data_IF_389930665047
#
_entry.id   IF_389930665047
#
_cell.length_a   1.000
_cell.length_b   1.000
_cell.length_c   1.000
_cell.angle_alpha   90.00
_cell.angle_beta   90.00
_cell.angle_gamma   90.00
#
_symmetry.space_group_name_H-M   'P 1'
#
loop_
_entity.id
_entity.type
_entity.pdbx_description
1 polymer ?
#
# COMPACT_ATOMS: atom_id res chain seq x y z
N UNK A 1 11.20 15.36 0.33
CA UNK A 1 11.55 13.92 -0.53
C UNK A 1 10.91 13.94 -1.57
N UNK A 2 9.13 14.22 -1.59
CA UNK A 2 8.52 14.18 -3.53
C UNK A 2 8.63 15.63 -4.16
N UNK A 3 9.11 16.79 -3.40
CA UNK A 3 9.69 17.77 -4.13
C UNK A 3 10.58 18.09 -4.75
N UNK A 4 11.37 17.15 -4.31
CA UNK A 4 13.05 17.16 -5.20
C UNK A 4 13.34 15.61 -5.99
N UNK A 5 12.13 14.53 -5.68
CA UNK A 5 11.76 14.07 -6.59
C UNK A 5 11.41 14.45 -7.90
N UNK A 6 10.45 15.39 -7.84
CA UNK A 6 9.30 15.91 -8.96
C UNK A 6 10.38 16.74 -9.60
N UNK A 7 11.68 17.19 -8.87
CA UNK A 7 12.77 18.17 -9.75
C UNK A 7 13.60 17.29 -10.66
N UNK A 8 13.77 15.81 -10.70
CA UNK A 8 14.44 14.94 -11.65
C UNK A 8 14.15 14.68 -13.11
N UNK A 9 14.91 14.70 -13.90
CA UNK A 9 14.66 14.84 -15.18
C UNK A 9 13.85 13.29 -15.29
N UNK A 10 14.19 12.06 -14.67
CA UNK A 10 14.15 11.08 -14.55
C UNK A 10 12.37 10.63 -14.52
N UNK A 11 12.09 11.87 -13.37
CA UNK A 11 10.69 11.61 -12.84
C UNK A 11 9.63 12.71 -13.22
N UNK A 12 8.41 11.94 -13.96
CA UNK A 12 7.30 12.79 -14.31
C UNK A 12 6.52 13.06 -13.47
N UNK A 13 6.07 12.63 -12.48
CA UNK A 13 5.24 13.14 -11.58
C UNK A 13 5.54 12.28 -10.11
N UNK A 14 5.84 12.77 -9.32
CA UNK A 14 5.88 12.18 -8.35
C UNK A 14 4.56 12.57 -7.05
N UNK A 15 3.95 11.40 -6.38
CA UNK A 15 2.71 11.80 -5.61
C UNK A 15 2.10 11.07 -4.76
N UNK A 16 1.75 11.73 -3.45
CA UNK A 16 0.79 10.60 -2.98
C UNK A 16 -0.42 11.00 -2.27
N UNK A 17 -1.48 9.39 -2.14
CA UNK A 17 -2.39 10.25 -1.50
C UNK A 17 -2.96 10.34 0.06
N UNK A 18 -1.54 10.45 0.62
CA UNK A 18 -1.54 10.57 1.86
C UNK A 18 -1.55 11.94 2.49
N UNK A 19 -2.83 12.42 2.78
CA UNK A 19 -2.84 14.01 3.24
C UNK A 19 -3.32 14.00 4.72
N UNK A 20 -2.58 15.02 5.65
CA UNK A 20 -2.76 15.10 6.93
C UNK A 20 -3.92 16.39 7.00
N UNK A 21 -4.87 16.66 6.29
CA UNK A 21 -5.85 17.60 6.43
C UNK A 21 -7.28 17.27 6.60
N UNK A 22 -7.18 15.95 6.95
CA UNK A 22 -8.38 15.24 7.01
C UNK A 22 -9.12 15.78 8.37
N UNK A 23 -9.96 16.59 8.22
CA UNK A 23 -10.92 17.10 9.71
C UNK A 23 -11.57 16.33 10.54
N UNK A 24 -11.17 15.96 11.56
CA UNK A 24 -11.31 15.01 13.31
C UNK A 24 -11.81 16.09 14.24
N UNK A 25 -12.13 14.80 15.05
CA UNK A 25 -12.51 15.43 16.53
C UNK A 25 -11.90 14.74 17.68
N UNK A 26 -11.13 15.15 17.50
CA UNK A 26 -10.26 15.11 19.05
C UNK A 26 -10.50 14.96 20.69
N UNK A 27 -10.93 13.90 20.94
CA UNK A 27 -12.02 13.84 22.57
C UNK A 27 -10.82 13.82 23.76
N UNK A 28 -11.02 14.53 24.59
CA UNK A 28 -10.33 14.70 25.51
C UNK A 28 -11.28 14.52 26.97
N UNK A 29 -10.73 13.66 27.56
CA UNK A 29 -11.72 12.95 29.04
C UNK A 29 -10.63 13.55 29.86
N UNK A 30 -11.81 14.37 30.81
CA UNK A 30 -11.19 15.01 32.55
C UNK A 30 -11.30 13.85 33.11
N UNK A 31 -10.18 13.53 33.20
CA UNK A 31 -9.96 12.02 34.13
C UNK A 31 -9.81 12.77 36.07
N UNK A 32 -9.87 14.08 36.15
CA UNK A 32 -10.13 14.52 37.69
C UNK A 32 -11.38 14.37 37.45
N UNK A 33 -12.04 15.05 36.52
CA UNK A 33 -13.87 15.12 36.82
C UNK A 33 -14.32 13.49 37.17
N UNK A 34 -13.92 12.77 36.15
CA UNK A 34 -14.37 11.40 36.38
C UNK A 34 -14.21 10.52 37.54
N UNK A 35 -12.99 10.93 38.04
CA UNK A 35 -12.47 10.53 39.03
C UNK A 35 -12.99 10.62 40.47
N UNK A 36 -14.04 12.36 40.27
CA UNK A 36 -14.86 13.06 41.57
C UNK A 36 -16.17 12.29 41.43
N UNK A 37 -16.32 11.94 40.39
CA UNK A 37 -18.00 11.19 39.71
C UNK A 37 -17.46 10.06 39.79
N UNK A 38 -16.39 8.76 40.31
CA UNK A 38 -16.74 7.52 40.89
C UNK A 38 -16.64 7.14 39.29
N UNK A 39 -16.30 7.65 38.39
CA UNK A 39 -16.81 7.05 37.14
C UNK A 39 -15.44 7.00 36.08
N UNK A 40 -14.70 5.86 35.80
CA UNK A 40 -13.77 5.32 35.08
C UNK A 40 -13.76 6.18 33.61
N UNK A 41 -12.51 6.45 33.36
CA UNK A 41 -12.20 7.56 31.94
C UNK A 41 -12.66 6.45 30.84
N UNK A 42 -12.17 5.02 31.22
CA UNK A 42 -12.59 4.36 29.98
C UNK A 42 -13.41 3.85 29.54
N UNK A 43 -15.00 3.72 30.56
CA UNK A 43 -17.07 4.29 30.38
C UNK A 43 -16.95 5.22 29.46
N UNK A 44 -16.59 6.04 30.44
CA UNK A 44 -16.82 7.59 29.13
C UNK A 44 -16.58 7.18 27.70
N UNK A 45 -15.22 6.65 27.47
CA UNK A 45 -14.72 6.64 26.15
C UNK A 45 -15.73 5.24 25.72
N UNK A 46 -16.30 4.34 26.19
CA UNK A 46 -16.47 3.38 25.88
C UNK A 46 -18.00 3.72 25.50
N UNK A 47 -18.88 4.50 26.30
CA UNK A 47 -19.70 4.74 26.19
C UNK A 47 -20.27 5.41 24.59
N UNK A 48 -19.37 6.37 24.59
CA UNK A 48 -19.06 7.29 23.41
C UNK A 48 -18.71 6.56 21.86
N UNK A 49 -17.84 5.49 22.53
CA UNK A 49 -17.43 4.91 21.56
C UNK A 49 -18.89 3.94 20.71
N UNK A 50 -19.32 3.26 21.71
CA UNK A 50 -20.98 2.81 21.71
C UNK A 50 -22.00 3.80 20.65
N UNK A 51 -22.01 4.89 20.81
CA UNK A 51 -23.24 6.08 20.62
C UNK A 51 -23.13 6.60 19.62
N UNK A 52 -21.34 6.81 19.15
CA UNK A 52 -20.68 7.28 17.62
C UNK A 52 -20.54 5.88 17.03
N UNK A 53 -19.63 4.69 17.54
CA UNK A 53 -18.94 4.44 16.38
C UNK A 53 -19.73 2.40 16.22
N UNK A 54 -20.28 2.54 17.26
CA UNK A 54 -21.32 1.52 17.75
C UNK A 54 -21.10 0.40 18.50
N UNK A 55 -21.32 -0.37 18.88
CA UNK A 55 -21.18 -1.72 19.81
C UNK A 55 -21.71 -2.87 19.31
N UNK A 56 -20.34 -3.66 18.87
CA UNK A 56 -21.09 -5.42 18.36
C UNK A 56 -21.66 -5.58 19.62
N UNK A 57 -23.22 -6.60 19.71
CA UNK A 57 -24.08 -7.44 20.64
C UNK A 57 -23.69 -8.45 20.50
N UNK A 58 -24.18 -8.94 19.12
CA UNK A 58 -23.88 -10.23 19.10
C UNK A 58 -23.88 -10.77 17.32
N UNK A 59 -23.77 -12.01 17.05
CA UNK A 59 -24.74 -12.72 16.05
C UNK A 59 -25.92 -12.82 16.03
N UNK A 60 -26.21 -13.61 14.72
CA UNK A 60 -27.01 -14.38 14.71
C UNK A 60 -27.35 -14.87 13.18
N UNK A 61 -27.74 -16.41 12.64
CA UNK A 61 -26.91 -17.33 12.08
C UNK A 61 -28.50 -17.26 10.99
N UNK A 62 -28.60 -16.83 9.86
CA UNK A 62 -29.98 -16.50 8.82
C UNK A 62 -29.57 -17.09 7.70
N UNK A 63 -30.63 -18.00 6.63
CA UNK A 63 -29.82 -18.19 5.16
C UNK A 63 -28.49 -18.71 5.36
N UNK A 64 -28.00 -19.33 6.48
CA UNK A 64 -26.51 -20.32 5.66
C UNK A 64 -25.32 -19.11 6.04
N UNK A 65 -25.80 -17.56 6.10
CA UNK A 65 -24.86 -16.68 6.39
C UNK A 65 -24.98 -16.33 8.30
N UNK A 66 -23.82 -15.72 8.55
CA UNK A 66 -23.64 -14.77 10.13
C UNK A 66 -23.88 -13.44 9.70
N UNK A 67 -24.71 -13.28 10.52
CA UNK A 67 -25.24 -11.43 10.48
C UNK A 67 -24.45 -10.94 11.86
N UNK A 68 -23.39 -9.81 11.78
CA UNK A 68 -23.18 -9.46 13.25
C UNK A 68 -24.52 -8.35 13.37
N UNK A 69 -25.01 -8.20 14.79
CA UNK A 69 -25.79 -7.37 15.09
C UNK A 69 -24.99 -5.90 15.92
N UNK A 70 -25.21 -5.16 15.36
CA UNK A 70 -24.85 -3.64 16.15
C UNK A 70 -25.31 -2.49 16.43
N UNK A 71 -25.39 -2.04 17.59
CA UNK A 71 -26.20 -0.92 18.23
C UNK A 71 -25.59 0.29 18.41
N UNK A 72 -25.83 1.29 17.68
CA UNK A 72 -25.88 2.41 17.62
C UNK A 72 -26.90 3.25 17.55
N UNK A 73 -26.14 4.81 18.09
CA UNK A 73 -26.92 5.90 18.11
C UNK A 73 -27.54 6.24 16.56
N UNK A 74 -28.68 6.80 16.26
CA UNK A 74 -29.44 7.46 15.28
C UNK A 74 -29.06 9.02 14.74
N UNK A 75 -28.18 8.84 13.47
CA UNK A 75 -27.96 9.72 12.54
C UNK A 75 -27.76 11.58 13.49
N UNK A 76 -29.41 11.43 13.82
CA UNK A 76 -29.54 12.25 14.47
C UNK A 76 -29.36 12.89 15.82
N UNK A 77 -28.95 11.93 16.58
CA UNK A 77 -28.21 12.27 18.41
C UNK A 77 -26.51 11.80 18.11
N UNK A 78 -26.24 11.55 17.07
CA UNK A 78 -24.65 11.86 17.11
C UNK A 78 -23.52 12.54 15.72
N UNK A 79 -24.40 13.63 15.13
CA UNK A 79 -24.11 14.60 14.04
C UNK A 79 -23.24 16.07 14.16
N UNK A 80 -23.64 16.48 15.09
CA UNK A 80 -23.24 17.33 16.59
C UNK A 80 -22.33 17.04 17.55
N UNK A 81 -21.31 18.48 17.73
CA UNK A 81 -20.73 18.47 19.44
C UNK A 81 -22.11 18.52 20.20
N UNK A 82 -23.10 18.85 19.87
CA UNK A 82 -24.31 19.50 21.38
C UNK A 82 -24.54 17.67 21.43
N UNK A 83 -24.80 16.63 20.39
CA UNK A 83 -25.21 15.25 21.13
C UNK A 83 -24.40 15.23 21.56
N UNK A 84 -23.54 15.51 22.50
CA UNK A 84 -22.80 15.13 24.28
C UNK A 84 -23.75 15.56 24.89
N UNK A 85 -24.72 16.32 24.69
CA UNK A 85 -25.67 16.71 25.94
C UNK A 85 -26.64 15.61 26.08
N UNK A 86 -26.51 14.70 24.90
CA UNK A 86 -27.84 13.90 25.04
C UNK A 86 -27.44 12.70 25.06
N UNK A 87 -26.39 12.54 25.23
CA UNK A 87 -26.02 10.89 25.45
C UNK A 87 -25.29 11.08 26.77
N UNK A 88 -25.46 10.00 27.72
CA UNK A 88 -25.48 9.34 29.45
C UNK A 88 -24.65 8.25 29.91
N UNK A 89 -23.91 8.87 30.61
CA UNK A 89 -23.13 7.89 31.13
C UNK A 89 -23.60 7.19 32.76
N UNK A 90 -23.75 6.09 32.86
CA UNK A 90 -24.31 5.70 34.38
C UNK A 90 -23.30 6.36 35.76
N UNK A 91 -23.49 7.09 36.17
CA UNK A 91 -23.06 7.03 37.73
C UNK A 91 -23.93 6.63 38.77
N UNK A 92 -23.06 5.39 39.24
CA UNK A 92 -23.86 4.56 40.44
C UNK A 92 -25.15 4.60 39.84
N UNK A 93 -26.22 5.16 40.47
CA UNK A 93 -27.76 5.08 39.96
C UNK A 93 -28.49 6.09 39.00
N UNK A 94 -27.69 7.11 39.40
CA UNK A 94 -27.98 8.20 38.10
C UNK A 94 -27.23 8.47 36.88
N UNK A 95 -27.86 9.20 36.48
CA UNK A 95 -27.41 9.13 34.67
C UNK A 95 -26.75 10.37 34.67
N UNK A 96 -25.42 10.46 34.36
CA UNK A 96 -24.59 11.69 34.03
C UNK A 96 -24.56 12.26 32.36
N UNK A 97 -24.99 13.51 32.08
CA UNK A 97 -24.36 13.76 30.19
C UNK A 97 -23.02 13.44 30.00
N UNK A 98 -22.62 13.06 28.76
CA UNK A 98 -20.81 13.16 28.68
C UNK A 98 -20.56 14.36 28.31
N UNK A 99 -21.27 15.22 28.23
CA UNK A 99 -20.65 16.64 27.44
C UNK A 99 -20.08 17.46 29.49
N UNK A 100 -20.01 16.83 30.77
CA UNK A 100 -19.44 16.83 31.65
C UNK A 100 -17.91 16.55 31.77
N UNK A 101 -18.08 15.44 31.19
CA UNK A 101 -16.51 14.82 31.63
C UNK A 101 -15.64 14.66 30.43
N UNK A 102 -16.17 15.37 29.00
CA UNK A 102 -15.51 15.51 27.26
C UNK A 102 -15.39 16.39 27.15
N UNK A 103 -14.36 17.06 26.70
CA UNK A 103 -14.30 18.37 25.75
C UNK A 103 -13.71 17.69 24.22
N UNK A 104 -14.61 18.68 23.38
CA UNK A 104 -13.69 18.14 21.97
C UNK A 104 -13.25 19.31 21.44
N UNK A 105 -11.97 19.09 20.56
CA UNK A 105 -11.57 19.81 20.09
C UNK A 105 -11.49 19.36 18.13
N UNK A 106 -11.75 20.26 17.55
CA UNK A 106 -11.12 19.84 15.91
C UNK A 106 -9.91 20.11 15.88
N UNK A 107 -9.07 18.93 14.89
CA UNK A 107 -7.61 18.72 15.09
C UNK A 107 -7.81 18.88 13.47
N UNK A 108 -6.68 18.64 12.78
CA UNK A 108 -6.24 17.99 11.44
C UNK A 108 -5.62 16.50 11.84
N UNK A 109 -5.51 15.69 10.86
CA UNK A 109 -4.85 14.65 10.49
C UNK A 109 -5.31 13.82 9.63
N UNK A 110 -4.26 12.63 9.82
CA UNK A 110 -4.67 11.83 8.57
C UNK A 110 -5.57 11.01 9.40
N UNK A 111 -6.55 10.67 7.43
CA UNK A 111 -7.86 10.20 7.22
C UNK A 111 -7.51 8.04 7.87
N UNK A 112 -5.74 7.74 6.94
CA UNK A 112 -5.36 6.72 7.06
C UNK A 112 -4.06 6.11 7.56
N UNK A 113 -3.98 5.67 8.37
CA UNK A 113 -2.27 5.48 8.65
C UNK A 113 -2.11 3.87 8.78
N UNK A 114 -1.22 3.88 7.47
CA UNK A 114 -1.02 2.62 6.54
C UNK A 114 0.38 2.38 7.65
N UNK A 115 0.58 1.01 7.21
CA UNK A 115 2.13 0.07 7.65
C UNK A 115 2.43 -0.66 7.21
N UNK A 116 3.91 -1.00 6.46
CA UNK A 116 4.18 -2.07 5.92
C UNK A 116 5.65 -2.61 6.68
N UNK A 117 5.46 -3.82 7.06
CA UNK A 117 6.25 -4.70 7.83
C UNK A 117 6.25 -4.03 9.40
N UNK A 118 5.53 -3.74 9.68
CA UNK A 118 4.91 -3.01 11.05
C UNK A 118 5.13 -1.78 11.18
N UNK A 119 6.22 -0.98 10.45
CA UNK A 119 6.50 0.30 10.47
C UNK A 119 5.52 0.86 9.73
N UNK A 120 4.96 2.56 10.16
CA UNK A 120 4.34 3.55 9.94
C UNK A 120 4.65 3.83 8.64
N UNK A 121 4.30 3.55 7.55
CA UNK A 121 4.62 4.22 5.69
C UNK A 121 3.60 5.19 5.02
N UNK A 122 4.02 5.75 4.32
CA UNK A 122 3.94 7.04 3.51
C UNK A 122 3.50 5.89 1.36
N UNK A 123 2.99 5.78 1.32
CA UNK A 123 2.99 5.00 -0.26
C UNK A 123 3.26 6.49 -1.34
N UNK A 124 4.28 6.57 -2.08
CA UNK A 124 4.73 7.63 -2.88
C UNK A 124 4.75 6.67 -4.68
N UNK A 125 3.71 7.17 -4.63
CA UNK A 125 3.98 6.87 -6.25
C UNK A 125 4.78 7.44 -7.27
N UNK A 126 5.49 7.13 -8.21
CA UNK A 126 6.39 7.51 -9.13
C UNK A 126 6.55 6.87 -10.48
N UNK A 127 6.00 8.55 -11.17
CA UNK A 127 6.10 7.72 -12.67
C UNK A 127 7.00 8.01 -13.42
N UNK A 128 7.46 7.29 -14.71
CA UNK A 128 8.83 7.81 -15.03
C UNK A 128 8.56 9.06 -16.22
N UNK A 129 9.47 9.23 -16.75
CA UNK A 129 9.21 10.76 -17.81
C UNK A 129 9.33 10.46 -19.17
N UNK A 130 8.94 10.43 -19.87
CA UNK A 130 9.23 9.76 -21.47
C UNK A 130 10.58 9.57 -21.86
N UNK A 131 10.99 8.49 -22.45
CA UNK A 131 12.37 8.08 -22.27
C UNK A 131 12.92 7.64 -21.42
N UNK A 132 12.76 7.42 -20.03
CA UNK A 132 13.44 7.07 -19.13
C UNK A 132 12.73 5.86 -18.64
N UNK A 133 13.79 5.13 -18.99
CA UNK A 133 13.07 3.55 -17.58
C UNK A 133 12.76 3.50 -16.46
N UNK A 134 12.23 2.66 -16.29
CA UNK A 134 11.67 2.15 -14.41
C UNK A 134 13.07 2.04 -13.66
N UNK A 135 14.08 1.43 -14.17
CA UNK A 135 15.61 1.38 -13.43
C UNK A 135 16.17 2.62 -13.41
N UNK A 136 15.87 3.73 -14.24
CA UNK A 136 16.60 5.13 -14.08
C UNK A 136 15.89 5.79 -13.02
N UNK A 137 14.73 5.64 -12.71
CA UNK A 137 13.88 6.06 -11.70
C UNK A 137 14.32 5.67 -10.44
N UNK A 138 14.56 4.45 -10.58
CA UNK A 138 14.78 3.75 -9.34
C UNK A 138 15.91 4.21 -8.79
N UNK A 139 17.12 4.31 -9.53
CA UNK A 139 18.09 4.92 -9.13
C UNK A 139 18.10 6.29 -8.38
N UNK A 140 17.23 7.17 -9.11
CA UNK A 140 17.04 8.66 -9.04
C UNK A 140 16.40 8.83 -7.56
N UNK A 141 15.14 7.70 -7.39
CA UNK A 141 14.95 7.27 -5.82
C UNK A 141 15.71 7.13 -4.91
N UNK A 142 16.50 6.15 -5.25
CA UNK A 142 17.80 5.98 -4.11
C UNK A 142 18.84 6.98 -4.06
N UNK A 143 19.47 8.00 -4.85
CA UNK A 143 20.02 8.89 -4.68
C UNK A 143 18.97 9.86 -4.26
N UNK A 144 17.79 9.99 -4.39
CA UNK A 144 17.17 11.55 -3.85
C UNK A 144 16.87 10.91 -1.95
N UNK A 145 16.84 9.68 -1.95
CA UNK A 145 16.50 9.11 -0.50
C UNK A 145 17.98 9.30 0.28
N UNK A 146 19.00 8.83 -0.35
CA UNK A 146 20.41 9.08 0.59
C UNK A 146 20.50 10.12 0.86
N UNK A 147 20.28 10.89 0.33
CA UNK A 147 20.18 12.41 0.12
C UNK A 147 19.68 13.20 1.38
N UNK A 148 18.23 12.65 1.40
CA UNK A 148 16.52 13.65 2.06
C UNK A 148 16.58 12.89 2.94
N UNK A 149 16.14 11.81 3.21
CA UNK A 149 15.85 11.22 4.15
C UNK A 149 16.91 11.19 5.87
N UNK A 150 15.94 11.66 6.34
CA UNK A 150 16.55 11.62 7.63
C UNK A 150 17.34 10.30 8.54
N UNK A 151 17.86 10.43 9.82
CA UNK A 151 18.21 8.95 10.56
C UNK A 151 16.93 8.53 10.76
N UNK A 152 16.20 7.52 10.67
CA UNK A 152 15.41 6.51 11.20
C UNK A 152 14.39 6.54 10.59
N UNK A 153 14.74 7.02 9.18
CA UNK A 153 13.52 6.85 7.51
C UNK A 153 14.23 6.16 6.91
N UNK A 154 13.42 5.11 6.16
CA UNK A 154 14.05 4.19 5.30
C UNK A 154 12.84 4.11 4.06
N UNK A 155 13.29 3.67 3.11
CA UNK A 155 12.77 3.41 1.97
C UNK A 155 12.59 2.07 1.43
N UNK A 156 11.40 1.36 0.70
CA UNK A 156 11.04 0.13 0.71
C UNK A 156 10.44 -0.02 -0.84
N UNK A 157 10.77 -0.57 -1.70
CA UNK A 157 9.82 -0.87 -2.93
C UNK A 157 8.62 -1.77 -2.85
N UNK A 158 7.41 -1.52 -3.33
CA UNK A 158 6.09 -2.35 -3.34
C UNK A 158 6.02 -2.77 -4.66
N UNK A 159 4.80 -3.50 -4.29
CA UNK A 159 4.46 -4.51 -5.70
C UNK A 159 5.78 -4.66 -6.84
N UNK A 160 5.21 -4.35 -8.48
CA UNK A 160 5.64 -4.44 -9.30
C UNK A 160 7.01 -3.88 -9.56
N UNK A 161 7.65 -2.33 -9.01
CA UNK A 161 8.80 -2.04 -8.38
C UNK A 161 9.73 -2.85 -7.56
N UNK A 162 9.31 -3.13 -6.76
CA UNK A 162 9.76 -4.60 -5.76
C UNK A 162 10.53 -5.45 -6.53
N UNK A 163 9.49 -5.87 -7.15
CA UNK A 163 9.76 -7.49 -8.30
C UNK A 163 10.90 -6.88 -9.18
N UNK A 164 11.03 -5.83 -9.79
CA UNK A 164 12.04 -5.06 -11.01
C UNK A 164 13.37 -5.01 -10.58
N UNK A 165 13.25 -4.40 -8.78
CA UNK A 165 14.39 -4.33 -7.86
C UNK A 165 15.30 -5.38 -7.55
N UNK A 166 14.61 -6.13 -7.47
CA UNK A 166 14.90 -7.64 -7.12
C UNK A 166 15.17 -8.54 -7.87
N UNK A 167 14.99 -8.49 -9.51
CA UNK A 167 15.62 -8.80 -10.68
C UNK A 167 16.73 -8.80 -11.28
N UNK A 168 16.78 -7.41 -10.89
CA UNK A 168 17.91 -6.88 -11.48
C UNK A 168 19.30 -7.75 -11.16
N UNK A 169 20.22 -7.75 -12.32
CA UNK A 169 21.41 -8.58 -12.29
C UNK A 169 21.48 -9.93 -12.91
N UNK A 170 22.92 -10.71 -11.97
CA UNK A 170 23.36 -12.19 -12.50
C UNK A 170 22.43 -13.06 -12.47
N UNK A 171 21.11 -12.91 -11.76
CA UNK A 171 19.56 -14.01 -11.67
C UNK A 171 19.12 -13.66 -12.24
N UNK A 172 18.79 -12.84 -13.29
CA UNK A 172 18.36 -13.11 -14.68
C UNK A 172 18.65 -13.67 -15.72
N UNK A 173 20.55 -13.45 -16.12
CA UNK A 173 20.97 -14.58 -16.64
C UNK A 173 20.89 -15.69 -16.01
N UNK A 174 21.16 -16.03 -14.80
CA UNK A 174 21.32 -17.41 -14.68
C UNK A 174 19.66 -18.09 -15.05
N UNK A 175 18.47 -16.97 -15.12
CA UNK A 175 17.40 -17.70 -15.59
C UNK A 175 17.51 -18.07 -17.04
N UNK A 176 17.54 -17.42 -17.82
CA UNK A 176 18.12 -17.33 -19.32
C UNK A 176 18.61 -18.48 -19.79
N UNK A 177 19.87 -18.62 -18.34
CA UNK A 177 20.90 -19.91 -19.25
C UNK A 177 19.95 -21.34 -18.87
N UNK A 178 19.31 -21.21 -17.20
CA UNK A 178 18.14 -22.66 -16.90
C UNK A 178 17.39 -22.75 -18.58
N UNK A 179 16.31 -21.54 -18.90
CA UNK A 179 15.66 -22.07 -19.83
C UNK A 179 15.79 -22.64 -20.86
N UNK A 180 17.37 -21.93 -21.56
CA UNK A 180 17.90 -22.21 -23.04
C UNK A 180 17.95 -23.68 -22.43
N UNK A 181 19.24 -24.12 -21.61
CA UNK A 181 19.84 -25.50 -21.45
C UNK A 181 18.13 -26.39 -21.55
N UNK A 182 17.12 -25.96 -20.71
CA UNK A 182 15.49 -27.09 -20.76
C UNK A 182 15.75 -27.09 -21.84
N UNK A 183 15.32 -26.27 -23.01
CA UNK A 183 15.04 -26.18 -23.83
C UNK A 183 15.79 -27.01 -24.97
N UNK A 184 17.26 -26.66 -24.63
CA UNK A 184 17.76 -27.78 -25.39
C UNK A 184 17.60 -29.33 -25.30
N UNK A 185 17.56 -29.93 -23.62
CA UNK A 185 16.93 -31.02 -23.64
C UNK A 185 16.23 -31.42 -24.40
N UNK A 186 14.79 -31.05 -23.84
CA UNK A 186 13.66 -31.07 -24.49
C UNK A 186 13.68 -31.28 -25.99
N UNK A 187 14.47 -30.31 -27.01
CA UNK A 187 14.44 -30.73 -28.32
C UNK A 187 15.22 -31.65 -29.07
N UNK A 188 16.22 -32.00 -27.84
CA UNK A 188 17.44 -33.27 -28.43
C UNK A 188 16.71 -34.64 -27.54
N UNK A 189 15.28 -34.72 -26.55
CA UNK A 189 14.62 -35.89 -26.42
C UNK A 189 13.62 -36.28 -27.60
N UNK A 190 13.05 -34.59 -28.22
CA UNK A 190 11.92 -34.66 -28.82
C UNK A 190 12.79 -35.30 -30.65
N UNK A 191 13.97 -34.82 -30.81
CA UNK A 191 14.21 -34.85 -32.34
C UNK A 191 15.46 -36.09 -32.13
N UNK A 192 15.64 -36.59 -31.50
CA UNK A 192 16.60 -38.10 -30.78
C UNK A 192 17.57 -37.64 -31.70
N UNK A 193 18.62 -36.21 -31.35
CA UNK A 193 19.46 -35.49 -31.81
C UNK A 193 20.21 -34.70 -31.37
N UNK A 194 21.63 -34.39 -30.89
CA UNK A 194 21.83 -33.69 -30.20
C UNK A 194 22.67 -32.43 -31.03
N UNK A 195 22.72 -32.60 -32.28
CA UNK A 195 22.65 -31.49 -33.60
C UNK A 195 21.71 -30.88 -34.20
N UNK A 196 20.67 -31.02 -34.25
CA UNK A 196 19.18 -30.65 -34.46
C UNK A 196 18.21 -29.41 -33.52
N UNK A 197 18.78 -29.53 -32.27
CA UNK A 197 18.29 -28.73 -31.24
C UNK A 197 19.37 -27.44 -31.85
N UNK A 198 20.18 -27.22 -32.05
CA UNK A 198 21.16 -26.05 -32.05
C UNK A 198 20.47 -25.12 -33.30
N UNK A 199 20.02 -26.20 -34.32
CA UNK A 199 19.52 -25.22 -35.33
C UNK A 199 18.19 -24.41 -35.25
N UNK A 200 17.31 -25.00 -34.47
CA UNK A 200 16.38 -24.05 -33.77
C UNK A 200 16.64 -23.19 -32.48
N UNK A 201 17.80 -22.99 -32.01
CA UNK A 201 18.18 -22.45 -30.81
C UNK A 201 18.76 -21.12 -31.57
N UNK A 202 19.63 -21.12 -32.76
CA UNK A 202 20.07 -20.29 -33.68
C UNK A 202 19.39 -19.26 -34.01
N UNK A 203 17.61 -20.15 -34.14
CA UNK A 203 16.65 -19.17 -34.67
C UNK A 203 16.14 -17.95 -33.60
N UNK A 204 16.46 -18.20 -32.08
CA UNK A 204 16.14 -17.55 -31.12
C UNK A 204 16.86 -15.88 -30.98
N UNK A 205 18.01 -15.69 -31.98
CA UNK A 205 19.00 -14.50 -31.95
C UNK A 205 18.07 -13.26 -32.76
N UNK A 206 17.32 -14.18 -33.76
CA UNK A 206 17.00 -13.58 -35.06
C UNK A 206 15.07 -12.53 -33.94
N UNK A 207 14.95 -13.64 -33.66
CA UNK A 207 13.32 -13.38 -33.09
C UNK A 207 13.47 -12.40 -31.91
N UNK A 208 14.68 -12.55 -31.27
CA UNK A 208 14.93 -11.71 -30.31
C UNK A 208 15.11 -10.01 -30.60
N UNK A 209 16.09 -9.80 -31.87
CA UNK A 209 16.37 -9.12 -32.68
C UNK A 209 15.48 -8.25 -33.08
N UNK A 210 14.43 -8.74 -33.65
CA UNK A 210 13.54 -8.26 -34.13
C UNK A 210 12.60 -7.63 -33.13
N UNK A 211 12.11 -8.40 -31.67
CA UNK A 211 11.41 -7.49 -30.77
C UNK A 211 11.92 -6.50 -30.22
N UNK A 212 13.48 -6.47 -29.82
CA UNK A 212 14.37 -5.30 -29.14
C UNK A 212 14.14 -4.06 -30.47
N UNK A 213 14.29 -4.34 -31.96
CA UNK A 213 14.17 -3.46 -33.02
C UNK A 213 13.34 -2.96 -32.98
N UNK A 214 11.74 -3.94 -32.95
CA UNK A 214 10.30 -3.25 -32.43
C UNK A 214 10.09 -2.84 -31.35
N UNK A 215 10.69 -2.69 -30.41
CA UNK A 215 10.36 -2.01 -29.03
C UNK A 215 11.21 -0.29 -29.31
N UNK A 216 12.20 -0.35 -29.58
CA UNK A 216 12.85 0.50 -30.17
C UNK A 216 12.37 1.47 -30.78
N UNK A 217 11.79 0.55 -32.28
CA UNK A 217 10.86 1.39 -33.21
C UNK A 217 9.91 2.20 -32.60
N UNK A 218 8.85 1.23 -31.87
CA UNK A 218 7.28 2.20 -31.34
C UNK A 218 7.99 2.70 -30.06
N UNK A 219 8.82 2.86 -29.60
CA UNK A 219 9.14 3.48 -28.33
C UNK A 219 9.16 2.76 -27.38
N UNK A 220 9.05 1.92 -26.98
CA UNK A 220 8.92 0.64 -25.72
C UNK A 220 10.26 0.85 -24.69
N UNK A 221 9.77 0.58 -23.82
CA UNK A 221 11.02 0.64 -22.53
C UNK A 221 11.27 -0.61 -22.39
N UNK A 222 12.49 -0.90 -21.81
CA UNK A 222 12.65 -2.44 -21.27
C UNK A 222 12.57 -2.43 -19.92
N UNK A 223 11.10 -3.21 -20.17
CA UNK A 223 10.15 -3.60 -18.78
C UNK A 223 10.29 -5.08 -18.55
N UNK A 224 9.53 -5.07 -17.47
CA UNK A 224 9.18 -6.42 -17.52
C UNK A 224 8.53 -7.48 -17.93
N UNK A 225 7.52 -6.51 -18.56
CA UNK A 225 6.73 -6.88 -19.68
C UNK A 225 7.58 -6.86 -21.03
N UNK A 226 7.94 -6.57 -21.39
CA UNK A 226 9.32 -6.94 -22.72
C UNK A 226 10.29 -8.29 -22.01
N UNK A 227 10.78 -8.80 -21.30
CA UNK A 227 11.73 -9.37 -20.32
C UNK A 227 10.53 -10.52 -20.72
N UNK A 228 9.75 -10.87 -19.81
CA UNK A 228 8.45 -11.68 -19.78
C UNK A 228 8.32 -11.86 -21.38
N UNK A 229 8.13 -11.41 -22.45
CA UNK A 229 7.68 -11.53 -23.64
C UNK A 229 9.03 -12.52 -23.77
N UNK A 230 10.06 -11.83 -23.57
CA UNK A 230 11.31 -12.37 -24.43
C UNK A 230 11.85 -13.66 -24.22
N UNK A 231 11.29 -14.03 -23.23
CA UNK A 231 11.34 -15.70 -22.13
C UNK A 231 10.34 -16.30 -22.71
N UNK A 232 9.39 -16.00 -22.82
CA UNK A 232 8.15 -16.42 -23.98
C UNK A 232 8.03 -16.83 -25.30
N UNK A 233 9.36 -16.11 -25.62
CA UNK A 233 9.82 -15.81 -27.54
C UNK A 233 10.87 -17.06 -27.30
N UNK A 234 11.52 -17.28 -25.86
CA UNK A 234 12.22 -18.36 -26.31
C UNK A 234 11.77 -19.56 -26.46
N UNK A 235 10.28 -19.92 -25.40
CA UNK A 235 10.22 -21.38 -25.40
C UNK A 235 8.55 -21.21 -26.59
#
# INVERSE_FOLDING_TARGET
YIGALNLRPEVAMAYTSYAMNFPQISVDVDAAKCKRAGISPSTVLDVLGSYCGGAYVSNYNQFGKVYRVMSQASPEYRLDEQALNNMFVRNGTEMAPLSQFVTLKRVLGPEVSNRFNLFSCITVNVNPAPGYSTGEVQQAIEEVAAQMLPTGYGYEYGGMAREEANTGGSQTLFIYAVCILLIYLILACLYESFLVPWAVILSVPFGLMGSFLFAKLFGLENNIYLQTGVIMLIG
#
